data_IF_251458675569
#
_entry.id   IF_251458675569
#
_cell.length_a   1.000
_cell.length_b   1.000
_cell.length_c   1.000
_cell.angle_alpha   90.00
_cell.angle_beta   90.00
_cell.angle_gamma   90.00
#
_symmetry.space_group_name_H-M   'P 1'
#
loop_
_entity.id
_entity.type
_entity.pdbx_description
1 polymer ?
#
# COMPACT_ATOMS: atom_id res chain seq x y z
N UNK A 1 -45.66 45.01 -0.46
CA UNK A 1 -44.31 45.17 -0.73
C UNK A 1 -43.09 45.07 0.38
N UNK A 2 -42.42 43.83 0.66
CA UNK A 2 -42.06 43.34 1.75
C UNK A 2 -40.80 42.33 0.75
N UNK A 3 -39.92 42.83 0.27
CA UNK A 3 -38.88 41.57 -0.30
C UNK A 3 -38.00 41.19 0.81
N UNK A 4 -38.18 39.58 1.15
CA UNK A 4 -36.95 38.95 2.17
C UNK A 4 -36.36 38.11 0.96
N UNK A 5 -34.90 38.92 1.05
CA UNK A 5 -34.17 38.06 0.07
C UNK A 5 -33.74 37.05 1.17
N UNK A 6 -33.85 35.91 1.09
CA UNK A 6 -33.40 34.99 1.95
C UNK A 6 -32.04 34.64 0.72
N UNK A 7 -31.00 34.96 1.82
CA UNK A 7 -29.90 34.16 1.30
C UNK A 7 -29.21 32.93 0.65
N UNK A 8 -29.49 32.52 -0.61
CA UNK A 8 -29.80 31.52 -0.85
C UNK A 8 -27.83 30.73 -0.62
N UNK A 9 -28.14 29.90 0.44
CA UNK A 9 -26.68 29.34 1.39
C UNK A 9 -26.53 28.07 0.37
N UNK A 10 -25.87 27.78 -0.53
CA UNK A 10 -25.21 26.58 -0.92
C UNK A 10 -25.32 25.38 0.30
N UNK A 11 -26.41 23.90 0.50
CA UNK A 11 -26.25 23.14 1.14
C UNK A 11 -24.78 22.46 0.75
N UNK A 12 -23.93 22.57 1.88
CA UNK A 12 -22.42 22.02 1.32
C UNK A 12 -22.44 20.61 2.04
N UNK A 13 -22.54 19.64 1.02
CA UNK A 13 -22.69 18.28 1.23
C UNK A 13 -21.09 17.85 1.42
N UNK A 14 -20.43 17.67 2.59
CA UNK A 14 -19.53 16.70 2.93
C UNK A 14 -19.31 16.01 2.03
N UNK A 15 -18.45 15.44 1.38
CA UNK A 15 -17.67 14.12 0.63
C UNK A 15 -16.73 13.25 1.89
N UNK A 16 -16.58 12.13 2.21
CA UNK A 16 -15.80 11.88 3.10
C UNK A 16 -15.10 10.92 1.91
N UNK A 17 -13.63 10.48 1.94
CA UNK A 17 -13.01 9.50 1.28
C UNK A 17 -11.84 8.99 1.18
N UNK A 18 -11.53 7.92 1.15
CA UNK A 18 -10.20 7.18 2.12
C UNK A 18 -8.92 7.83 0.81
N UNK A 19 -8.43 8.40 1.76
CA UNK A 19 -6.71 8.54 0.95
C UNK A 19 -5.95 7.53 1.34
N UNK A 20 -5.60 6.59 2.04
CA UNK A 20 -4.68 5.84 2.63
C UNK A 20 -5.33 4.55 3.38
N UNK A 21 -5.48 3.06 2.83
CA UNK A 21 -4.83 2.52 4.12
C UNK A 21 -3.96 1.18 3.86
N UNK A 22 -2.97 1.68 5.02
CA UNK A 22 -1.69 1.17 5.49
C UNK A 22 -2.20 -0.42 6.23
N UNK A 23 -1.66 -1.47 5.74
CA UNK A 23 -1.73 -2.71 6.50
C UNK A 23 -0.13 -3.42 6.68
N UNK A 24 -0.18 -4.16 7.79
CA UNK A 24 0.79 -4.91 8.30
C UNK A 24 0.68 -6.12 8.03
N UNK A 25 1.65 -6.91 8.07
CA UNK A 25 1.32 -8.43 8.00
C UNK A 25 2.16 -9.52 7.74
N UNK A 26 2.54 -10.50 8.40
CA UNK A 26 3.76 -11.59 8.67
C UNK A 26 3.75 -12.94 7.90
N UNK A 27 4.89 -13.21 6.95
CA UNK A 27 4.67 -14.51 6.73
C UNK A 27 5.54 -15.34 7.54
N UNK A 28 5.67 -15.63 9.10
CA UNK A 28 6.13 -16.32 9.69
C UNK A 28 7.41 -17.27 9.57
N UNK A 29 8.07 -16.82 8.38
CA UNK A 29 9.33 -17.27 8.16
C UNK A 29 10.55 -15.98 7.73
N UNK A 30 11.37 -16.29 7.83
CA UNK A 30 12.86 -15.34 7.26
C UNK A 30 12.89 -15.33 6.08
N UNK A 31 12.85 -14.23 5.12
CA UNK A 31 13.17 -14.02 3.76
C UNK A 31 14.96 -13.38 3.49
N UNK A 32 15.11 -14.39 2.90
CA UNK A 32 16.26 -13.31 1.98
C UNK A 32 15.96 -12.49 1.05
N UNK A 33 16.25 -11.00 1.51
CA UNK A 33 15.77 -10.05 0.30
C UNK A 33 17.18 -9.95 -0.75
N UNK A 34 18.23 -10.59 -0.73
CA UNK A 34 18.98 -10.30 -2.01
C UNK A 34 18.91 -11.60 -2.90
N UNK A 35 18.35 -13.09 -2.36
CA UNK A 35 18.14 -14.32 -3.19
C UNK A 35 15.83 -13.05 -4.01
N UNK A 36 15.54 -12.71 -3.14
CA UNK A 36 13.91 -11.42 -3.90
C UNK A 36 14.74 -10.75 -4.84
N UNK A 37 15.80 -9.72 -4.73
CA UNK A 37 16.17 -8.95 -5.95
C UNK A 37 16.99 -9.65 -6.87
N UNK A 38 17.37 -11.14 -6.80
CA UNK A 38 17.93 -11.89 -7.87
C UNK A 38 16.82 -11.88 -9.07
N UNK A 39 15.78 -12.66 -8.09
CA UNK A 39 14.82 -12.87 -8.77
C UNK A 39 13.51 -11.75 -9.63
N UNK A 40 13.13 -10.78 -8.82
CA UNK A 40 12.85 -9.61 -9.37
C UNK A 40 13.94 -8.33 -9.54
N UNK A 41 14.39 -8.04 -10.33
CA UNK A 41 15.60 -6.70 -11.04
C UNK A 41 14.72 -5.45 -10.42
N UNK A 42 13.14 -5.77 -10.47
CA UNK A 42 12.39 -3.94 -10.53
C UNK A 42 12.32 -3.80 -9.08
N UNK A 43 12.96 -4.44 -8.22
CA UNK A 43 13.13 -4.38 -6.55
C UNK A 43 13.79 -3.25 -5.94
N UNK A 44 13.42 -2.87 -5.17
CA UNK A 44 14.20 -1.59 -4.44
C UNK A 44 14.60 -2.02 -2.90
N UNK A 45 15.71 -2.63 -2.93
CA UNK A 45 16.99 -3.14 -2.08
C UNK A 45 18.36 -2.32 -1.73
N UNK A 46 18.58 -1.35 -0.93
CA UNK A 46 19.96 -0.83 -0.34
C UNK A 46 20.02 -0.70 1.46
N UNK A 47 20.02 -1.61 1.98
CA UNK A 47 20.20 -2.16 3.07
C UNK A 47 20.58 -1.10 4.35
N UNK A 48 22.20 -0.39 3.63
CA UNK A 48 22.88 0.89 3.97
C UNK A 48 21.50 1.95 4.39
N UNK A 49 20.67 2.24 3.68
CA UNK A 49 19.87 3.28 3.22
C UNK A 49 18.90 2.87 4.22
N UNK A 50 18.15 1.28 3.61
CA UNK A 50 16.86 1.74 4.59
C UNK A 50 16.73 -0.27 4.70
N UNK A 51 16.51 -0.78 5.73
CA UNK A 51 16.73 -2.14 6.15
C UNK A 51 15.59 -3.08 5.44
N UNK A 52 14.33 -2.59 4.76
CA UNK A 52 13.52 -3.14 3.97
C UNK A 52 13.82 -3.25 2.73
N UNK A 53 13.48 -4.11 1.72
CA UNK A 53 12.95 -4.18 0.78
C UNK A 53 11.52 -3.69 0.12
N UNK A 54 11.59 -2.47 -1.23
CA UNK A 54 10.39 -1.83 -1.49
C UNK A 54 10.28 -2.63 -2.76
N UNK A 55 9.06 -3.55 -2.75
CA UNK A 55 8.25 -3.99 -3.70
C UNK A 55 6.86 -3.26 -4.12
N UNK A 56 7.09 -2.86 -5.47
CA UNK A 56 5.69 -1.58 -6.36
C UNK A 56 4.84 -2.27 -6.83
N UNK A 57 3.94 -2.66 -6.96
CA UNK A 57 2.70 -3.11 -8.20
C UNK A 57 2.20 -2.12 -8.61
N UNK A 58 1.91 -2.10 -9.89
CA UNK A 58 1.25 -1.26 -11.18
C UNK A 58 -0.29 -1.10 -10.41
N UNK A 59 -1.17 -2.52 -10.24
CA UNK A 59 -2.28 -2.92 -10.26
C UNK A 59 -2.46 -4.33 -8.96
N UNK A 60 -2.89 -3.65 -8.09
CA UNK A 60 -3.32 -2.40 -7.09
C UNK A 60 -2.15 -1.57 -7.01
N UNK A 61 -2.10 0.15 -7.53
CA UNK A 61 -0.88 0.79 -7.17
C UNK A 61 -0.79 1.13 -5.95
N UNK A 62 0.48 -0.09 -5.46
CA UNK A 62 1.06 0.21 -4.05
C UNK A 62 2.45 -0.21 -3.86
N UNK A 63 2.71 0.15 -2.83
CA UNK A 63 4.50 -0.84 -2.11
C UNK A 63 3.80 -1.13 -1.39
N UNK A 64 4.65 -2.30 -1.24
CA UNK A 64 4.81 -3.30 -0.02
C UNK A 64 6.50 -3.23 0.64
N UNK A 65 6.86 -2.75 1.57
CA UNK A 65 8.18 -2.66 2.23
C UNK A 65 8.18 -4.16 3.18
N UNK A 66 9.31 -5.27 2.87
CA UNK A 66 9.43 -6.63 2.98
C UNK A 66 11.02 -6.31 4.23
N UNK A 67 10.93 -7.10 5.23
CA UNK A 67 11.75 -6.90 6.13
C UNK A 67 12.23 -8.46 6.34
N UNK A 68 13.80 -8.71 6.50
CA UNK A 68 14.20 -10.00 6.66
C UNK A 68 13.38 -11.07 7.67
N UNK A 69 12.75 -10.33 8.55
CA UNK A 69 12.19 -11.04 9.47
C UNK A 69 11.14 -11.71 9.07
N UNK A 70 10.37 -11.50 7.38
CA UNK A 70 9.11 -11.52 7.30
C UNK A 70 7.95 -10.73 7.42
N UNK A 71 8.27 -10.08 8.46
CA UNK A 71 7.17 -8.35 8.27
C UNK A 71 7.40 -7.78 6.87
N UNK A 72 5.80 -7.50 7.07
CA UNK A 72 5.69 -6.92 5.37
C UNK A 72 4.67 -5.79 5.81
N UNK A 73 4.67 -4.43 5.48
CA UNK A 73 3.98 -3.39 5.66
C UNK A 73 3.32 -2.80 3.90
N UNK A 74 2.53 -2.83 3.88
CA UNK A 74 1.79 -2.14 2.52
C UNK A 74 0.87 -1.04 2.25
N UNK A 75 0.89 -0.03 1.61
CA UNK A 75 0.60 1.22 1.29
C UNK A 75 0.24 1.43 0.46
N UNK A 76 -0.74 2.76 0.07
CA UNK A 76 -1.43 3.34 -1.08
C UNK A 76 -2.24 2.40 -1.57
N UNK A 77 -3.00 1.83 -0.85
CA UNK A 77 -4.59 1.35 -0.95
C UNK A 77 -5.61 2.26 -0.80
N UNK A 78 -6.44 2.36 -1.24
CA UNK A 78 -7.80 2.93 -1.03
C UNK A 78 -9.05 1.83 0.06
N UNK A 79 -8.60 0.46 0.05
CA UNK A 79 -9.69 0.25 0.84
C UNK A 79 -8.61 -0.94 1.39
N UNK A 80 -9.39 -1.89 2.43
CA UNK A 80 -8.68 -3.16 2.97
C UNK A 80 -8.72 -3.91 2.38
N UNK A 81 -9.89 -4.04 1.31
CA UNK A 81 -9.68 -5.54 0.23
C UNK A 81 -8.93 -5.38 -0.50
N UNK A 82 -8.64 -3.91 -0.72
CA UNK A 82 -7.05 -3.30 -1.84
C UNK A 82 -6.31 -3.97 -1.69
N UNK A 83 -5.36 -3.24 0.09
CA UNK A 83 -4.49 -4.02 0.64
C UNK A 83 -4.55 -5.08 0.79
N UNK A 84 -5.49 -5.78 1.43
CA UNK A 84 -4.95 -7.66 1.38
C UNK A 84 -4.95 -8.19 -0.03
N UNK A 85 -5.17 -7.76 -1.08
CA UNK A 85 -5.26 -8.21 -2.23
C UNK A 85 -3.86 -7.97 -2.49
N UNK A 86 -3.12 -6.49 -2.53
CA UNK A 86 -1.85 -6.43 -2.89
C UNK A 86 -0.91 -6.81 -2.37
N UNK A 87 -0.87 -7.53 -0.69
CA UNK A 87 -0.01 -8.20 0.08
C UNK A 87 -0.10 -9.65 -0.71
N UNK A 88 -1.72 -9.94 -0.69
CA UNK A 88 -1.25 -11.24 -1.33
C UNK A 88 -0.74 -11.83 -2.55
N UNK A 89 -0.89 -11.09 -3.41
CA UNK A 89 -0.47 -10.49 -4.61
C UNK A 89 1.09 -10.80 -4.67
N UNK A 90 1.88 -9.81 -3.73
CA UNK A 90 3.30 -9.55 -3.38
C UNK A 90 3.79 -11.30 -3.32
N UNK A 91 2.94 -11.79 -1.97
CA UNK A 91 3.26 -12.91 -1.58
C UNK A 91 3.36 -14.25 -2.78
N UNK A 92 2.35 -14.15 -3.56
CA UNK A 92 2.22 -15.03 -4.57
C UNK A 92 3.94 -15.00 -5.60
N UNK A 93 4.23 -14.22 -5.89
CA UNK A 93 5.25 -13.40 -6.47
C UNK A 93 6.33 -14.18 -5.99
N UNK A 94 6.79 -13.41 -4.79
CA UNK A 94 7.49 -14.40 -3.92
C UNK A 94 7.99 -15.66 -3.69
N UNK A 95 6.80 -16.21 -3.91
CA UNK A 95 6.50 -18.26 -3.68
C UNK A 95 7.02 -18.70 -4.85
N UNK A 96 7.13 -17.77 -6.42
CA UNK A 96 7.75 -18.83 -7.64
C UNK A 96 9.22 -18.16 -7.77
N UNK A 97 10.12 -17.51 -7.06
CA UNK A 97 11.53 -17.40 -6.90
C UNK A 97 12.43 -18.09 -6.13
#
# INVERSE_FOLDING_TARGET
MFYKEGLDIPEVVASIRIENVVASATLNQRIDLNAVVKGYPGVEYRPEQFPGLVFRLKRPKTATLIFNSGKMVCTGAKSEKESKRAVMKVIRELKKS
#
